data_IF_538778694485
#
_entry.id   IF_538778694485
#
_cell.length_a   1.000
_cell.length_b   1.000
_cell.length_c   1.000
_cell.angle_alpha   90.00
_cell.angle_beta   90.00
_cell.angle_gamma   90.00
#
_symmetry.space_group_name_H-M   'P 1'
#
loop_
_entity.id
_entity.type
_entity.pdbx_description
1 polymer ?
#
# COMPACT_ATOMS: atom_id res chain seq x y z
N UNK A 1 -0.61 -29.69 90.48
CA UNK A 1 0.71 -29.02 89.61
C UNK A 1 0.97 -29.70 88.19
N UNK A 2 1.16 -29.03 87.66
CA UNK A 2 2.14 -28.29 86.54
C UNK A 2 1.70 -28.88 84.91
N UNK A 3 0.63 -28.13 84.05
CA UNK A 3 1.31 -27.64 83.24
C UNK A 3 2.20 -27.02 82.04
N UNK A 4 1.60 -27.47 81.53
CA UNK A 4 2.19 -27.25 79.55
C UNK A 4 1.53 -27.99 78.60
N UNK A 5 0.71 -27.79 77.65
CA UNK A 5 0.71 -25.78 76.80
C UNK A 5 1.61 -26.24 75.70
N UNK A 6 1.18 -26.24 74.70
CA UNK A 6 1.52 -25.86 73.40
C UNK A 6 0.68 -26.68 72.37
N UNK A 7 -0.64 -26.16 71.73
CA UNK A 7 -0.43 -25.45 70.62
C UNK A 7 -0.52 -26.15 69.21
N UNK A 8 -1.81 -26.60 68.75
CA UNK A 8 -2.24 -25.26 68.07
C UNK A 8 -3.64 -25.71 67.24
N UNK A 9 -5.51 -25.61 67.06
CA UNK A 9 -6.33 -25.99 66.37
C UNK A 9 -5.84 -24.93 65.18
N UNK A 10 -5.96 -26.06 63.87
CA UNK A 10 -6.28 -25.47 63.07
C UNK A 10 -7.15 -26.95 61.92
N UNK A 11 -8.14 -27.21 61.99
CA UNK A 11 -8.35 -28.20 60.53
C UNK A 11 -10.29 -27.80 60.68
N UNK A 12 -10.90 -26.66 60.66
CA UNK A 12 -12.07 -26.22 60.18
C UNK A 12 -12.61 -25.11 59.55
N UNK A 13 -11.68 -25.30 58.37
CA UNK A 13 -12.42 -23.93 57.37
C UNK A 13 -11.53 -24.21 56.25
N UNK A 14 -12.08 -25.36 55.01
CA UNK A 14 -11.17 -25.88 54.10
C UNK A 14 -12.08 -25.85 52.70
N UNK A 15 -13.56 -24.90 53.25
CA UNK A 15 -14.23 -24.67 52.17
C UNK A 15 -15.02 -23.74 51.02
N UNK A 16 -14.51 -22.61 51.40
CA UNK A 16 -14.33 -21.42 51.21
C UNK A 16 -13.33 -20.33 51.09
N UNK A 17 -12.32 -20.28 49.65
CA UNK A 17 -11.54 -19.18 49.74
C UNK A 17 -10.67 -19.19 48.28
N UNK A 18 -11.85 -19.31 47.24
CA UNK A 18 -11.51 -18.76 45.83
C UNK A 18 -11.01 -17.21 45.76
N UNK A 19 -10.24 -16.87 45.77
CA UNK A 19 -9.88 -15.10 46.26
C UNK A 19 -10.96 -14.54 44.94
N UNK A 20 -11.27 -13.71 44.68
CA UNK A 20 -11.88 -12.98 43.85
C UNK A 20 -10.94 -11.80 42.27
N UNK A 21 -9.96 -11.97 42.67
CA UNK A 21 -8.78 -11.52 41.70
C UNK A 21 -8.76 -12.23 40.65
N UNK A 22 -8.65 -13.40 40.81
CA UNK A 22 -8.41 -14.45 39.20
C UNK A 22 -9.76 -14.29 38.52
N UNK A 23 -11.08 -14.12 38.63
CA UNK A 23 -11.88 -13.04 37.48
C UNK A 23 -11.17 -11.86 37.22
N UNK A 24 -11.14 -11.25 37.87
CA UNK A 24 -10.76 -9.84 36.88
C UNK A 24 -9.46 -10.16 36.14
N UNK A 25 -8.28 -11.00 36.50
CA UNK A 25 -7.23 -11.00 35.61
C UNK A 25 -7.82 -12.04 34.08
N UNK A 26 -9.13 -12.88 34.73
CA UNK A 26 -9.57 -13.91 33.68
C UNK A 26 -9.68 -12.99 32.61
N UNK A 27 -10.91 -12.01 32.95
CA UNK A 27 -11.33 -10.87 32.20
C UNK A 27 -10.36 -10.21 31.16
N UNK A 28 -9.42 -9.70 32.27
CA UNK A 28 -8.67 -8.91 31.31
C UNK A 28 -7.62 -10.00 30.40
N UNK A 29 -7.34 -10.93 30.61
CA UNK A 29 -6.69 -11.82 29.52
C UNK A 29 -7.84 -12.15 28.62
N UNK A 30 -8.58 -12.26 28.66
CA UNK A 30 -9.99 -12.15 27.47
C UNK A 30 -10.11 -11.42 26.77
N UNK A 31 -10.03 -10.10 27.34
CA UNK A 31 -10.51 -8.58 26.79
C UNK A 31 -8.79 -8.70 25.77
N UNK A 32 -7.36 -8.95 26.33
CA UNK A 32 -6.35 -8.74 25.51
C UNK A 32 -6.65 -9.79 24.42
N UNK A 33 -6.83 -11.34 24.52
CA UNK A 33 -7.11 -12.02 23.63
C UNK A 33 -7.72 -11.74 22.21
N UNK A 34 -8.85 -10.78 22.75
CA UNK A 34 -10.02 -10.52 21.86
C UNK A 34 -9.28 -9.40 20.97
N UNK A 35 -8.65 -8.55 21.74
CA UNK A 35 -8.04 -7.30 21.54
C UNK A 35 -6.71 -7.47 20.28
N UNK A 36 -6.21 -8.51 20.71
CA UNK A 36 -4.98 -9.07 20.11
C UNK A 36 -5.35 -9.79 18.46
N UNK A 37 -6.24 -10.34 18.72
CA UNK A 37 -7.29 -11.51 17.58
C UNK A 37 -7.95 -10.42 16.46
N UNK A 38 -8.29 -9.05 16.83
CA UNK A 38 -8.96 -8.33 16.49
C UNK A 38 -7.96 -7.01 15.77
N UNK A 39 -6.97 -6.93 16.18
CA UNK A 39 -5.79 -6.14 16.15
C UNK A 39 -4.94 -6.76 14.38
N UNK A 40 -4.83 -8.52 14.85
CA UNK A 40 -3.95 -9.41 13.77
C UNK A 40 -5.60 -9.91 12.76
N UNK A 41 -6.86 -9.37 12.92
CA UNK A 41 -7.74 -9.46 11.57
C UNK A 41 -7.67 -8.22 10.88
N UNK A 42 -7.34 -6.92 11.64
CA UNK A 42 -7.83 -5.80 10.80
C UNK A 42 -6.01 -5.43 10.19
N UNK A 43 -4.83 -5.88 10.58
CA UNK A 43 -3.83 -5.46 9.85
C UNK A 43 -3.04 -5.91 8.73
N UNK A 44 -3.85 -6.95 8.31
CA UNK A 44 -3.35 -8.13 7.09
C UNK A 44 -4.49 -8.19 5.82
N UNK A 45 -3.97 -7.23 4.90
CA UNK A 45 -4.28 -7.57 3.35
C UNK A 45 -3.97 -8.39 2.49
N UNK A 46 -4.03 -9.69 2.36
CA UNK A 46 -4.05 -10.39 1.02
C UNK A 46 -4.31 -11.99 1.22
N UNK A 47 -4.99 -12.20 0.18
CA UNK A 47 -6.29 -13.42 0.35
C UNK A 47 -6.19 -14.87 0.60
N UNK A 48 -5.15 -15.95 0.33
CA UNK A 48 -5.22 -16.62 0.12
C UNK A 48 -4.53 -17.49 1.14
N UNK A 49 -3.02 -17.78 1.01
CA UNK A 49 -2.20 -17.86 2.21
C UNK A 49 -2.75 -17.74 3.74
N UNK A 50 -2.67 -16.67 3.66
CA UNK A 50 -2.86 -15.54 5.16
C UNK A 50 -4.17 -16.11 5.53
N UNK A 51 -5.25 -17.03 4.82
CA UNK A 51 -6.51 -17.23 5.49
C UNK A 51 -5.80 -18.27 6.58
N UNK A 52 -5.55 -19.25 5.66
CA UNK A 52 -5.09 -20.59 6.48
C UNK A 52 -4.34 -20.41 7.55
N UNK A 53 -3.10 -19.11 7.49
CA UNK A 53 -2.41 -19.28 8.81
C UNK A 53 -3.16 -18.25 9.85
N UNK A 54 -4.27 -17.60 9.61
CA UNK A 54 -5.04 -16.86 10.40
C UNK A 54 -5.94 -17.51 11.29
N UNK A 55 -6.22 -18.70 10.08
CA UNK A 55 -7.45 -20.07 11.04
C UNK A 55 -6.64 -20.74 12.15
N UNK A 56 -5.24 -21.43 11.62
CA UNK A 56 -4.56 -21.99 12.08
C UNK A 56 -4.05 -21.23 13.83
N UNK A 57 -4.03 -19.60 13.87
CA UNK A 57 -3.85 -18.91 14.80
C UNK A 57 -4.81 -18.96 15.70
N UNK A 58 -5.89 -18.96 15.10
CA UNK A 58 -7.41 -19.03 15.65
C UNK A 58 -7.35 -20.26 16.30
N UNK A 59 -7.19 -21.40 15.16
CA UNK A 59 -7.49 -22.66 16.06
C UNK A 59 -6.26 -22.88 17.61
N UNK A 60 -5.34 -22.38 17.60
CA UNK A 60 -4.25 -22.27 18.53
C UNK A 60 -5.13 -21.88 19.75
N UNK A 61 -5.74 -19.92 19.34
CA UNK A 61 -6.57 -19.17 20.87
C UNK A 61 -7.26 -20.03 20.54
N UNK A 62 -8.32 -20.73 20.39
CA UNK A 62 -9.25 -21.56 20.67
C UNK A 62 -8.87 -22.75 22.13
N UNK A 63 -7.83 -23.36 21.12
CA UNK A 63 -7.58 -24.52 21.64
C UNK A 63 -6.71 -24.04 24.03
N UNK A 64 -5.79 -22.74 23.59
CA UNK A 64 -5.72 -22.45 24.78
C UNK A 64 -6.40 -21.69 25.44
N UNK A 65 -7.60 -20.98 24.96
CA UNK A 65 -8.86 -20.79 25.91
C UNK A 65 -9.76 -21.71 26.07
N UNK A 66 -9.86 -22.96 25.57
CA UNK A 66 -10.26 -24.70 26.00
C UNK A 66 -9.59 -24.97 27.47
N UNK A 67 -8.02 -25.11 27.39
CA UNK A 67 -7.47 -25.21 28.05
C UNK A 67 -7.73 -24.28 29.25
N UNK A 68 -7.60 -23.24 29.38
CA UNK A 68 -7.99 -22.20 30.76
C UNK A 68 -9.09 -21.97 30.90
N UNK A 69 -10.47 -22.48 30.06
CA UNK A 69 -11.97 -22.11 30.74
C UNK A 69 -11.90 -23.95 31.34
N UNK A 70 -10.94 -24.68 31.48
CA UNK A 70 -11.28 -26.42 32.23
C UNK A 70 -12.20 -27.01 30.85
N UNK A 71 -12.32 -26.73 29.89
CA UNK A 71 -12.81 -27.48 29.16
C UNK A 71 -12.16 -28.79 28.38
N UNK A 72 -12.21 -29.84 29.54
CA UNK A 72 -11.22 -31.03 28.60
C UNK A 72 -11.94 -32.12 27.44
N UNK A 73 -12.98 -32.16 27.13
CA UNK A 73 -13.47 -32.36 26.18
C UNK A 73 -13.10 -31.62 24.63
N UNK A 74 -13.16 -30.81 24.75
CA UNK A 74 -13.09 -29.84 23.74
C UNK A 74 -11.56 -29.38 23.75
N UNK A 75 -11.29 -29.26 25.00
CA UNK A 75 -9.43 -29.11 24.46
C UNK A 75 -8.88 -30.50 23.59
N UNK A 76 -9.19 -31.68 24.25
CA UNK A 76 -8.89 -32.91 23.61
C UNK A 76 -9.29 -32.81 21.87
N UNK A 77 -10.23 -32.66 21.43
CA UNK A 77 -10.41 -32.68 20.46
C UNK A 77 -10.19 -31.27 19.49
N UNK A 78 -9.82 -30.11 20.53
CA UNK A 78 -8.93 -29.41 19.17
C UNK A 78 -7.75 -28.99 19.51
N UNK A 79 -6.92 -29.85 20.58
CA UNK A 79 -5.37 -30.11 20.42
C UNK A 79 -5.02 -31.03 19.31
N UNK A 80 -6.27 -31.96 19.08
CA UNK A 80 -5.86 -33.25 17.95
C UNK A 80 -6.34 -32.26 16.82
N UNK A 81 -6.88 -31.41 16.33
CA UNK A 81 -7.56 -30.59 15.23
C UNK A 81 -6.18 -30.10 15.02
N UNK A 82 -5.31 -29.17 15.93
CA UNK A 82 -4.57 -28.24 16.28
C UNK A 82 -3.20 -28.99 15.54
N UNK A 83 -3.50 -30.74 15.86
CA UNK A 83 -1.69 -31.16 15.28
C UNK A 83 -2.25 -31.83 14.19
N UNK A 84 -3.16 -31.95 13.68
CA UNK A 84 -3.79 -32.59 12.46
C UNK A 84 -3.29 -31.19 11.42
N UNK A 85 -3.67 -30.05 11.39
CA UNK A 85 -3.85 -29.25 11.08
C UNK A 85 -2.15 -28.31 11.14
N UNK A 86 -1.09 -28.62 11.79
CA UNK A 86 0.29 -28.23 12.12
C UNK A 86 0.84 -28.72 10.80
N UNK A 87 0.31 -30.07 10.63
CA UNK A 87 1.21 -31.33 9.64
C UNK A 87 0.31 -30.92 8.39
N UNK A 88 -0.43 -30.96 8.45
CA UNK A 88 -0.89 -30.59 6.99
C UNK A 88 -0.22 -28.98 6.17
N UNK A 89 -0.08 -27.66 7.18
CA UNK A 89 0.53 -26.45 6.96
C UNK A 89 1.81 -26.75 6.84
N UNK A 90 2.19 -28.21 7.50
CA UNK A 90 3.80 -27.90 7.09
C UNK A 90 4.18 -28.44 5.79
N UNK A 91 3.37 -29.33 5.66
CA UNK A 91 3.53 -29.83 3.99
C UNK A 91 2.93 -28.58 3.16
N UNK A 92 2.10 -28.33 3.30
CA UNK A 92 1.71 -27.19 2.43
C UNK A 92 2.57 -26.02 1.83
N UNK A 93 3.09 -25.45 3.26
CA UNK A 93 4.02 -24.40 3.48
C UNK A 93 5.60 -24.71 3.24
N UNK A 94 5.70 -26.12 2.98
CA UNK A 94 6.93 -26.60 2.16
C UNK A 94 7.76 -25.31 1.57
N UNK A 95 7.15 -25.19 0.26
CA UNK A 95 7.47 -24.05 -0.82
C UNK A 95 7.96 -23.11 -0.45
N UNK A 96 7.17 -22.23 0.50
CA UNK A 96 7.45 -21.07 1.44
C UNK A 96 8.45 -20.99 1.96
N UNK A 97 8.38 -21.92 2.89
CA UNK A 97 9.79 -22.01 4.13
C UNK A 97 10.87 -22.07 3.48
N UNK A 98 11.17 -22.57 2.46
CA UNK A 98 12.21 -22.97 1.57
C UNK A 98 12.69 -22.16 0.87
N UNK A 99 11.52 -21.26 0.48
CA UNK A 99 11.91 -19.57 -0.33
C UNK A 99 12.16 -18.39 1.25
N UNK A 100 11.60 -18.75 1.86
CA UNK A 100 12.21 -17.84 3.14
C UNK A 100 13.56 -18.14 3.81
N UNK A 101 13.91 -19.27 4.12
CA UNK A 101 15.29 -19.99 3.94
C UNK A 101 16.43 -19.65 2.73
N UNK A 102 15.96 -19.85 1.77
CA UNK A 102 16.71 -18.85 0.80
C UNK A 102 16.88 -17.54 0.90
N UNK A 103 15.68 -16.71 1.23
CA UNK A 103 16.05 -15.38 1.35
C UNK A 103 16.79 -15.05 2.75
N UNK A 104 16.74 -15.62 3.79
CA UNK A 104 17.44 -15.65 4.94
C UNK A 104 18.87 -15.93 4.80
N UNK A 105 19.38 -17.00 3.87
CA UNK A 105 20.89 -17.39 3.41
C UNK A 105 21.53 -16.42 2.26
N UNK A 106 20.62 -15.84 1.67
CA UNK A 106 21.20 -14.52 0.76
C UNK A 106 21.37 -13.24 1.30
N UNK A 107 20.99 -13.59 2.79
CA UNK A 107 21.20 -11.93 3.55
C UNK A 107 20.79 -11.13 3.44
N UNK A 108 19.72 -11.37 2.70
CA UNK A 108 18.44 -9.94 2.32
C UNK A 108 17.45 -9.68 3.54
N UNK A 109 17.40 -10.34 4.62
CA UNK A 109 17.27 -10.05 6.45
C UNK A 109 18.10 -9.50 7.28
N UNK A 110 19.39 -9.93 7.11
CA UNK A 110 20.14 -8.76 7.59
C UNK A 110 20.30 -7.53 7.05
N UNK A 111 19.64 -7.44 5.78
CA UNK A 111 20.23 -6.54 4.87
C UNK A 111 18.39 -5.33 5.72
N UNK A 112 17.87 -6.04 5.95
CA UNK A 112 16.16 -5.41 6.79
C UNK A 112 16.91 -4.91 8.16
N UNK A 113 17.79 -5.11 8.79
CA UNK A 113 18.13 -4.97 10.58
C UNK A 113 19.81 -4.41 10.28
N UNK A 114 20.18 -3.89 9.64
CA UNK A 114 21.61 -2.94 8.92
C UNK A 114 20.60 -1.43 9.24
N UNK A 115 21.61 -0.54 10.05
CA UNK A 115 21.53 1.12 10.04
C UNK A 115 22.67 1.12 8.87
N UNK A 116 22.05 1.43 7.38
CA UNK A 116 22.74 1.21 6.41
C UNK A 116 22.29 1.30 5.01
N UNK A 117 22.08 2.41 4.69
CA UNK A 117 21.67 2.42 3.29
C UNK A 117 21.04 1.61 2.40
N UNK A 118 19.76 1.27 2.79
CA UNK A 118 18.92 0.70 1.31
C UNK A 118 17.74 1.99 1.38
N UNK A 119 18.29 2.53 0.28
CA UNK A 119 17.24 3.75 -0.34
C UNK A 119 15.82 2.51 -0.62
N UNK A 120 15.04 2.35 0.25
CA UNK A 120 13.71 1.96 -0.32
C UNK A 120 13.39 2.96 -0.89
N UNK A 121 13.65 3.17 -2.20
CA UNK A 121 13.16 4.17 -3.36
C UNK A 121 12.29 4.33 -2.98
N UNK A 122 11.44 5.87 -2.38
CA UNK A 122 10.45 6.91 -2.15
C UNK A 122 9.77 6.27 -3.33
N UNK A 123 8.17 6.51 -3.44
CA UNK A 123 7.04 6.30 -4.44
C UNK A 123 7.56 6.94 -5.60
N UNK A 124 8.00 8.18 -5.32
CA UNK A 124 8.64 9.21 -6.03
C UNK A 124 9.88 8.76 -6.83
N UNK A 125 10.69 7.94 -6.31
CA UNK A 125 11.79 7.79 -7.53
C UNK A 125 11.31 6.57 -8.17
N UNK A 126 10.42 5.70 -8.16
CA UNK A 126 9.69 4.85 -8.77
C UNK A 126 9.05 5.01 -10.24
N UNK A 127 8.06 6.30 -9.70
CA UNK A 127 8.33 6.96 -10.44
C UNK A 127 8.77 8.11 -11.38
N UNK A 128 9.99 8.79 -11.14
CA UNK A 128 10.96 8.97 -12.18
C UNK A 128 11.54 8.23 -12.58
N UNK A 129 11.99 6.83 -12.65
CA UNK A 129 12.31 6.01 -13.11
C UNK A 129 12.13 4.87 -14.40
N UNK A 130 10.52 5.06 -14.44
CA UNK A 130 9.23 5.27 -15.08
C UNK A 130 9.56 6.15 -15.97
N UNK A 131 9.19 7.39 -15.61
CA UNK A 131 9.50 8.91 -16.86
C UNK A 131 10.81 8.74 -17.54
N UNK A 132 11.75 8.73 -16.83
CA UNK A 132 13.25 8.16 -17.44
C UNK A 132 13.56 7.47 -18.47
N UNK A 133 12.71 6.30 -18.07
CA UNK A 133 12.89 5.33 -19.21
C UNK A 133 11.80 5.27 -20.27
N UNK A 134 10.71 6.15 -19.85
CA UNK A 134 10.02 6.27 -20.78
C UNK A 134 9.85 7.84 -22.01
N UNK A 135 10.43 8.43 -21.37
CA UNK A 135 10.99 9.83 -22.11
C UNK A 135 12.52 9.08 -23.31
N UNK A 136 13.35 8.03 -22.92
CA UNK A 136 14.39 7.67 -23.73
C UNK A 136 13.94 6.83 -24.75
N UNK A 137 12.66 5.77 -24.67
CA UNK A 137 12.21 5.26 -25.23
C UNK A 137 11.53 5.52 -26.27
N UNK A 138 10.67 7.12 -25.46
CA UNK A 138 9.99 8.31 -26.71
C UNK A 138 11.22 8.55 -27.76
N UNK A 139 12.16 9.31 -26.98
CA UNK A 139 13.61 9.93 -27.77
C UNK A 139 14.15 8.95 -29.05
N UNK A 140 14.20 7.59 -28.54
CA UNK A 140 14.35 6.31 -29.79
C UNK A 140 13.61 5.88 -30.42
N UNK A 141 12.34 6.40 -30.19
CA UNK A 141 10.88 6.00 -30.89
C UNK A 141 11.12 4.65 -30.35
N UNK A 142 11.42 4.20 -29.55
CA UNK A 142 11.06 2.33 -29.17
C UNK A 142 9.95 2.00 -28.45
N UNK A 143 9.23 1.03 -29.19
CA UNK A 143 7.61 0.98 -28.67
C UNK A 143 8.00 0.21 -27.23
N UNK A 144 6.85 1.04 -26.36
CA UNK A 144 6.77 0.18 -24.87
C UNK A 144 5.15 0.91 -24.84
N UNK A 145 4.87 -0.41 -23.59
CA UNK A 145 3.68 -0.68 -22.76
C UNK A 145 3.61 -1.23 -21.66
N UNK A 146 3.31 -0.56 -20.94
CA UNK A 146 3.70 -0.33 -19.21
C UNK A 146 2.20 -0.67 -18.90
N UNK A 147 2.20 -1.51 -18.04
CA UNK A 147 0.71 -1.44 -16.92
C UNK A 147 0.81 -1.48 -15.81
N UNK A 148 0.55 -0.33 -14.86
CA UNK A 148 0.70 -0.14 -13.46
C UNK A 148 -0.44 -0.40 -12.83
N UNK A 149 -0.50 -1.66 -11.63
CA UNK A 149 -1.31 -1.11 -11.01
C UNK A 149 -1.66 -0.55 -10.24
N UNK A 150 -2.79 -0.17 -9.23
CA UNK A 150 -3.25 1.35 -8.86
C UNK A 150 -3.21 0.73 -7.42
N UNK A 151 -5.25 0.50 -7.31
CA UNK A 151 -5.39 -0.19 -6.04
C UNK A 151 -5.32 -1.70 -5.73
N UNK A 152 -5.63 -2.33 -6.60
CA UNK A 152 -6.09 -4.18 -6.71
C UNK A 152 -5.07 -4.64 -7.73
N UNK A 153 -4.56 -5.69 -7.54
CA UNK A 153 -3.63 -6.29 -7.97
C UNK A 153 -4.54 -6.63 -9.51
N UNK A 154 -4.24 -7.00 -10.60
CA UNK A 154 -4.25 -7.30 -11.77
C UNK A 154 -4.84 -9.06 -11.85
N UNK A 155 -5.71 -9.82 -12.07
CA UNK A 155 -5.43 -10.97 -11.87
C UNK A 155 -4.91 -11.42 -13.43
N UNK A 156 -4.04 -12.52 -13.47
CA UNK A 156 -3.33 -12.89 -14.74
C UNK A 156 -4.56 -13.81 -16.02
N UNK A 157 -6.12 -14.34 -15.37
CA UNK A 157 -6.95 -14.41 -16.20
C UNK A 157 -7.73 -12.93 -17.23
N UNK A 158 -7.17 -11.72 -16.64
CA UNK A 158 -7.19 -10.86 -17.31
C UNK A 158 -6.58 -10.68 -18.96
N UNK A 159 -5.00 -11.51 -18.70
CA UNK A 159 -4.22 -11.20 -19.88
C UNK A 159 -4.82 -12.48 -20.97
N UNK A 160 -4.42 -11.96 -22.07
CA UNK A 160 -4.39 -13.15 -23.22
C UNK A 160 -3.43 -14.14 -23.21
N UNK A 161 -2.34 -13.84 -22.35
CA UNK A 161 -0.96 -14.98 -21.97
C UNK A 161 -0.15 -13.84 -20.89
N UNK A 162 -0.15 -15.03 -20.17
CA UNK A 162 0.69 -14.31 -18.35
C UNK A 162 1.61 -13.85 -18.43
N UNK A 163 3.00 -13.59 -20.04
CA UNK A 163 4.04 -13.27 -19.99
C UNK A 163 5.26 -14.20 -19.30
N UNK A 164 6.22 -13.48 -19.20
CA UNK A 164 7.60 -14.23 -18.31
C UNK A 164 7.91 -13.53 -17.28
N UNK A 165 7.79 -14.10 -15.94
CA UNK A 165 7.85 -13.98 -14.71
C UNK A 165 9.18 -13.08 -14.45
N UNK A 166 9.34 -11.99 -13.94
CA UNK A 166 10.51 -11.25 -13.75
C UNK A 166 10.93 -10.99 -12.29
N UNK A 167 9.85 -10.45 -11.57
CA UNK A 167 9.68 -10.20 -9.82
C UNK A 167 10.72 -9.29 -9.45
N UNK A 168 11.82 -8.31 -10.72
CA UNK A 168 12.74 -7.71 -10.31
C UNK A 168 12.44 -6.33 -9.83
N UNK A 169 13.20 -5.69 -9.37
CA UNK A 169 13.13 -4.50 -8.94
C UNK A 169 12.98 -3.37 -10.02
N UNK A 170 12.17 -2.29 -10.41
CA UNK A 170 11.69 -0.99 -10.99
C UNK A 170 13.34 -0.29 -11.66
N UNK A 171 13.51 -0.51 -12.36
CA UNK A 171 15.12 0.87 -12.79
C UNK A 171 14.88 1.32 -14.42
N UNK A 172 15.35 2.23 -14.83
CA UNK A 172 15.34 2.60 -16.04
C UNK A 172 15.90 1.61 -16.97
N UNK A 173 17.14 1.18 -16.59
CA UNK A 173 18.15 0.41 -17.31
C UNK A 173 17.04 -0.93 -17.92
N UNK A 174 16.54 -1.48 -16.69
CA UNK A 174 15.94 -2.70 -16.87
C UNK A 174 14.32 -2.52 -18.20
N UNK A 175 13.68 -1.69 -17.84
CA UNK A 175 12.92 -1.34 -18.73
C UNK A 175 13.31 -1.00 -19.88
N UNK A 176 14.05 0.30 -20.13
CA UNK A 176 14.72 -0.38 -21.51
C UNK A 176 15.06 -1.21 -22.38
N UNK A 177 16.14 -1.86 -21.36
CA UNK A 177 16.33 -3.63 -22.00
C UNK A 177 15.25 -4.66 -22.32
N UNK A 178 14.36 -4.36 -21.18
CA UNK A 178 12.71 -5.13 -22.07
C UNK A 178 12.01 -4.85 -23.65
N UNK A 179 12.23 -3.65 -23.42
CA UNK A 179 12.00 -2.93 -24.43
C UNK A 179 12.14 -3.01 -25.93
N UNK A 180 13.83 -2.99 -25.84
CA UNK A 180 14.75 -3.36 -27.10
C UNK A 180 14.00 -4.01 -28.36
N UNK A 181 14.29 -3.62 -28.88
CA UNK A 181 13.51 -4.86 -30.22
C UNK A 181 14.44 -5.70 -30.39
N UNK A 182 13.83 -6.66 -31.23
CA UNK A 182 13.97 -8.28 -31.29
C UNK A 182 14.84 -9.08 -29.89
N UNK A 183 14.06 -8.43 -28.79
CA UNK A 183 14.41 -9.70 -27.24
C UNK A 183 12.81 -10.50 -27.45
N UNK A 184 13.34 -11.25 -26.67
CA UNK A 184 12.21 -12.29 -26.54
C UNK A 184 10.91 -11.41 -25.47
N UNK A 185 11.57 -10.45 -24.90
CA UNK A 185 10.47 -9.81 -23.66
C UNK A 185 9.82 -8.46 -24.33
N UNK A 186 10.07 -7.87 -25.79
CA UNK A 186 10.01 -6.38 -26.06
C UNK A 186 8.48 -6.72 -26.49
N UNK A 187 7.77 -7.60 -27.30
CA UNK A 187 6.62 -7.78 -27.54
C UNK A 187 5.56 -8.12 -26.48
N UNK A 188 4.98 -7.31 -26.15
CA UNK A 188 3.87 -7.61 -25.59
C UNK A 188 4.11 -6.47 -24.57
N UNK A 189 3.29 -6.45 -23.51
CA UNK A 189 3.38 -5.23 -22.07
C UNK A 189 4.03 -6.22 -20.94
N UNK A 190 4.83 -4.82 -20.33
CA UNK A 190 5.36 -5.07 -18.79
C UNK A 190 4.30 -4.50 -17.64
N UNK A 191 4.32 -5.63 -16.99
CA UNK A 191 3.38 -5.28 -15.46
C UNK A 191 4.32 -5.06 -14.23
N UNK A 192 3.69 -3.51 -13.94
CA UNK A 192 4.66 -3.32 -12.74
C UNK A 192 3.20 -3.32 -11.65
N UNK A 193 3.95 -3.90 -10.36
CA UNK A 193 3.34 -3.46 -8.92
C UNK A 193 4.07 -2.61 -8.21
N UNK A 194 3.42 -1.77 -7.66
CA UNK A 194 4.32 -0.72 -6.68
C UNK A 194 5.97 -0.39 -7.55
N UNK A 195 6.61 -1.19 -6.39
CA UNK A 195 8.39 -0.98 -7.01
C UNK A 195 8.94 -1.60 -7.70
N UNK A 196 8.11 -3.10 -8.10
CA UNK A 196 8.53 -4.15 -8.78
C UNK A 196 8.12 -4.52 -10.44
N UNK A 197 8.98 -5.17 -10.78
CA UNK A 197 7.85 -5.79 -12.54
C UNK A 197 7.77 -7.16 -12.38
N UNK A 198 6.77 -7.57 -12.63
CA UNK A 198 6.08 -8.54 -11.63
C UNK A 198 6.36 -9.59 -13.27
N UNK A 199 5.71 -8.98 -14.36
CA UNK A 199 6.13 -9.93 -15.72
C UNK A 199 6.28 -8.88 -16.73
N UNK A 200 7.01 -9.36 -17.75
CA UNK A 200 6.99 -8.84 -19.06
C UNK A 200 6.61 -9.53 -20.28
N UNK A 201 6.68 -8.57 -21.67
CA UNK A 201 5.76 -10.06 -22.78
C UNK A 201 4.49 -10.08 -22.17
N UNK A 202 3.74 -9.53 -21.78
CA UNK A 202 2.58 -10.06 -21.50
C UNK A 202 1.16 -9.68 -22.54
N UNK A 203 0.52 -10.65 -23.28
CA UNK A 203 -0.47 -9.96 -23.82
C UNK A 203 -1.68 -9.75 -23.76
N UNK A 204 -1.63 -8.99 -23.88
CA UNK A 204 -3.14 -8.52 -23.50
C UNK A 204 -3.95 -8.12 -24.54
N UNK A 205 -5.46 -8.48 -24.28
CA UNK A 205 -6.80 -8.23 -25.42
C UNK A 205 -6.52 -6.53 -25.82
N UNK A 206 -6.96 -7.10 -26.94
CA UNK A 206 -7.57 -5.16 -27.55
C UNK A 206 -8.94 -5.12 -27.80
N UNK A 207 -8.98 -3.82 -27.18
CA UNK A 207 -10.49 -2.93 -27.83
C UNK A 207 -11.23 -2.99 -28.82
N UNK A 208 -12.20 -3.14 -28.90
CA UNK A 208 -12.95 -3.21 -29.67
C UNK A 208 -13.89 -1.81 -30.11
N UNK A 209 -13.05 -0.97 -29.77
CA UNK A 209 -14.48 0.40 -29.71
C UNK A 209 -12.89 0.83 -31.03
N UNK A 210 -13.85 2.01 -31.79
CA UNK A 210 -13.71 2.62 -32.67
C UNK A 210 -12.47 3.56 -32.43
N UNK A 211 -11.74 2.77 -32.20
CA UNK A 211 -10.20 3.59 -31.98
C UNK A 211 -9.82 4.58 -33.42
N UNK A 212 -9.66 5.63 -33.23
CA UNK A 212 -8.92 6.33 -34.82
C UNK A 212 -8.11 5.48 -35.45
N UNK A 213 -8.62 5.09 -36.51
CA UNK A 213 -7.32 3.89 -37.73
C UNK A 213 -6.24 4.51 -37.73
N UNK A 214 -5.63 5.56 -36.67
CA UNK A 214 -4.03 5.53 -36.72
C UNK A 214 -3.73 4.97 -35.23
N UNK A 215 -4.29 4.20 -34.60
CA UNK A 215 -3.91 4.05 -33.11
C UNK A 215 -3.48 2.35 -33.79
N UNK A 216 -2.06 2.13 -33.29
CA UNK A 216 -1.52 0.38 -33.31
C UNK A 216 -1.46 -0.23 -32.38
N UNK A 217 -1.06 -1.58 -32.29
CA UNK A 217 -1.28 -3.26 -31.36
C UNK A 217 -1.62 -2.42 -30.30
N UNK A 218 -0.51 -2.02 -29.64
CA UNK A 218 0.06 -1.37 -28.75
C UNK A 218 -0.95 -0.43 -27.68
N UNK A 219 -1.58 0.26 -28.44
CA UNK A 219 -2.83 1.54 -27.70
C UNK A 219 -3.87 0.72 -27.87
N UNK A 220 -4.58 0.08 -28.73
CA UNK A 220 -5.84 -1.17 -28.58
C UNK A 220 -5.20 -1.65 -27.45
N UNK A 221 -4.35 -2.53 -27.36
CA UNK A 221 -4.06 -3.34 -25.66
C UNK A 221 -4.07 -2.45 -24.76
N UNK A 222 -3.52 -1.56 -24.78
CA UNK A 222 -3.58 -0.60 -23.70
C UNK A 222 -5.20 0.08 -22.77
N UNK A 223 -5.99 0.42 -23.75
CA UNK A 223 -7.67 0.58 -24.08
C UNK A 223 -8.68 -1.26 -23.62
N UNK A 224 -7.65 -1.91 -24.35
CA UNK A 224 -8.38 -3.09 -23.63
C UNK A 224 -8.49 -3.47 -22.66
N UNK A 225 -7.38 -3.77 -21.96
CA UNK A 225 -6.83 -3.76 -20.22
C UNK A 225 -7.86 -2.87 -19.59
N UNK A 226 -7.33 -1.30 -19.97
CA UNK A 226 -8.14 -0.85 -19.13
C UNK A 226 -9.94 -0.31 -19.24
N UNK A 227 -10.26 -1.09 -19.98
CA UNK A 227 -11.48 -1.31 -20.51
C UNK A 227 -12.36 -2.24 -18.92
N UNK A 228 -11.40 -3.28 -19.21
CA UNK A 228 -11.86 -4.79 -18.64
C UNK A 228 -11.59 -4.58 -16.71
N UNK A 229 -10.25 -3.57 -16.31
CA UNK A 229 -9.85 -3.41 -15.09
C UNK A 229 -9.88 -2.18 -14.83
N UNK A 230 -10.82 -1.42 -13.59
CA UNK A 230 -10.41 -0.15 -13.81
C UNK A 230 -9.04 0.68 -12.33
N UNK A 231 -8.67 -0.44 -11.96
CA UNK A 231 -7.75 -0.42 -11.32
C UNK A 231 -6.46 -0.25 -11.71
N UNK A 232 -6.24 -0.07 -13.55
CA UNK A 232 -4.77 -0.33 -13.87
C UNK A 232 -4.97 1.11 -14.52
N UNK A 233 -3.81 1.68 -14.79
CA UNK A 233 -3.11 2.60 -15.79
C UNK A 233 -2.56 2.03 -16.85
N UNK A 234 -2.33 2.42 -17.79
CA UNK A 234 -0.95 2.08 -19.35
C UNK A 234 -0.40 3.22 -19.61
N UNK A 235 1.04 3.22 -19.79
CA UNK A 235 1.97 4.09 -20.31
C UNK A 235 2.25 3.29 -21.77
N UNK A 236 1.85 4.21 -22.90
CA UNK A 236 2.31 3.38 -24.20
C UNK A 236 3.21 4.86 -25.08
N UNK A 237 4.50 3.77 -25.33
CA UNK A 237 5.21 4.57 -26.37
C UNK A 237 4.71 4.28 -27.91
N UNK A 238 4.69 5.19 -28.37
CA UNK A 238 4.36 5.27 -30.00
C UNK A 238 5.50 4.51 -30.71
N UNK A 239 6.03 3.55 -31.56
CA UNK A 239 7.08 2.87 -32.31
C UNK A 239 7.08 3.99 -33.65
N UNK A 240 6.01 4.74 -34.36
CA UNK A 240 5.81 4.89 -35.39
C UNK A 240 6.47 6.80 -34.84
N UNK A 241 5.95 7.11 -34.00
CA UNK A 241 6.13 8.40 -33.33
C UNK A 241 7.02 8.82 -32.38
N UNK A 242 7.31 8.23 -31.44
CA UNK A 242 7.84 7.78 -30.34
C UNK A 242 6.83 9.17 -29.59
N UNK A 243 5.33 9.43 -29.57
CA UNK A 243 4.50 9.70 -28.61
C UNK A 243 3.95 9.28 -27.48
N UNK A 244 3.93 9.50 -26.52
CA UNK A 244 3.63 8.88 -25.01
C UNK A 244 2.22 9.30 -24.98
N UNK A 245 1.80 8.31 -24.82
CA UNK A 245 0.38 8.16 -24.39
C UNK A 245 -0.31 7.63 -22.87
N UNK A 246 -1.25 7.84 -21.85
CA UNK A 246 -1.76 7.46 -21.16
C UNK A 246 -3.01 7.08 -20.90
N UNK A 247 -3.12 5.43 -21.18
CA UNK A 247 -4.48 4.81 -21.08
C UNK A 247 -5.09 4.67 -19.36
N UNK A 248 -6.63 5.24 -19.07
CA UNK A 248 -7.12 4.69 -17.90
C UNK A 248 -8.62 4.15 -18.40
N UNK A 249 -9.28 3.41 -17.63
CA UNK A 249 -10.56 3.36 -18.31
C UNK A 249 -11.20 3.35 -19.77
N UNK A 250 -10.38 2.83 -20.20
CA UNK A 250 -10.33 2.83 -21.92
C UNK A 250 -10.75 4.02 -22.39
N UNK A 251 -10.21 5.12 -21.77
CA UNK A 251 -9.88 6.82 -22.67
C UNK A 251 -8.34 6.39 -22.87
N UNK A 252 -7.83 7.50 -23.71
CA UNK A 252 -6.37 7.35 -24.57
C UNK A 252 -6.00 8.46 -23.81
N UNK A 253 -5.54 8.95 -23.28
CA UNK A 253 -4.60 11.02 -23.26
C UNK A 253 -3.19 10.73 -23.97
N UNK A 254 -3.55 11.52 -25.04
CA UNK A 254 -2.25 11.91 -25.99
C UNK A 254 -2.32 12.93 -26.59
N UNK A 255 -0.96 13.31 -27.14
CA UNK A 255 0.02 13.20 -26.89
C UNK A 255 0.71 14.04 -25.29
N UNK A 256 1.16 13.42 -24.74
CA UNK A 256 1.78 13.47 -23.35
C UNK A 256 3.05 13.99 -23.28
N UNK A 257 3.51 15.05 -22.44
CA UNK A 257 5.02 15.24 -22.74
C UNK A 257 5.42 14.36 -21.67
N UNK A 258 6.52 14.47 -21.22
CA UNK A 258 7.61 13.51 -20.03
C UNK A 258 6.75 14.36 -18.47
N UNK A 259 7.19 15.74 -18.93
CA UNK A 259 6.56 16.06 -17.45
C UNK A 259 5.02 15.96 -17.05
N UNK A 260 4.27 15.88 -17.97
CA UNK A 260 2.89 16.05 -17.59
C UNK A 260 2.50 14.13 -17.86
N UNK A 261 3.39 13.56 -17.98
CA UNK A 261 3.25 11.95 -17.60
C UNK A 261 3.64 12.23 -16.04
N UNK A 262 4.21 13.00 -15.90
CA UNK A 262 4.91 12.62 -13.86
C UNK A 262 3.77 13.30 -13.42
N UNK A 263 3.19 13.93 -13.59
CA UNK A 263 2.41 14.69 -12.81
C UNK A 263 1.25 13.54 -12.77
N UNK A 264 0.56 13.25 -13.81
CA UNK A 264 -0.43 12.31 -13.92
C UNK A 264 -0.29 10.97 -13.35
N UNK A 265 1.28 10.39 -13.02
CA UNK A 265 1.61 9.25 -12.55
C UNK A 265 1.47 9.58 -11.03
N UNK A 266 1.86 10.26 -10.57
CA UNK A 266 1.85 10.90 -9.01
C UNK A 266 0.78 11.39 -8.44
N UNK A 267 -0.56 11.95 -9.38
CA UNK A 267 -1.42 12.15 -8.58
C UNK A 267 -2.74 10.67 -8.60
N UNK A 268 -2.20 9.61 -9.56
CA UNK A 268 -3.00 8.35 -9.67
C UNK A 268 -2.43 7.43 -8.99
N UNK A 269 -1.59 7.58 -8.49
CA UNK A 269 -0.87 6.31 -7.83
C UNK A 269 -0.15 6.71 -6.36
N UNK A 270 -0.26 8.34 -5.97
CA UNK A 270 -0.09 8.84 -4.33
C UNK A 270 -1.82 9.35 -4.07
N UNK A 271 -2.66 8.56 -4.13
CA UNK A 271 -3.90 9.20 -3.48
C UNK A 271 -3.87 10.00 -2.28
N UNK A 272 -2.75 9.81 -1.55
CA UNK A 272 -2.74 10.54 -0.16
C UNK A 272 -2.23 11.92 0.21
N UNK A 273 -2.19 12.47 -1.48
CA UNK A 273 -1.95 14.46 -1.20
C UNK A 273 -2.97 15.36 -1.80
N UNK A 274 -4.18 14.47 -2.32
CA UNK A 274 -4.83 15.17 -3.31
C UNK A 274 -5.82 15.25 -3.13
N UNK A 275 -6.30 16.15 -2.12
CA UNK A 275 -7.47 16.54 -1.20
C UNK A 275 -7.26 18.33 -1.07
N UNK A 276 -6.64 18.58 -2.17
CA UNK A 276 -5.86 20.22 -1.72
C UNK A 276 -5.48 21.09 -2.71
N UNK A 277 -5.60 20.54 -4.34
CA UNK A 277 -5.37 21.57 -5.26
C UNK A 277 -6.37 22.55 -5.30
N UNK A 278 -6.59 23.79 -4.90
CA UNK A 278 -7.10 25.03 -5.32
C UNK A 278 -6.12 25.95 -6.58
N UNK A 279 -6.81 26.39 -7.08
CA UNK A 279 -5.76 26.41 -8.52
C UNK A 279 -4.77 27.82 -7.48
N UNK A 280 -3.74 28.41 -8.09
CA UNK A 280 -2.62 29.18 -7.41
C UNK A 280 -3.30 30.23 -7.86
N UNK A 281 -3.27 30.92 -6.93
CA UNK A 281 -4.15 32.64 -6.92
C UNK A 281 -2.83 33.21 -6.84
N UNK A 282 -2.51 33.76 -7.83
CA UNK A 282 -1.92 34.89 -7.98
C UNK A 282 -1.19 35.89 -6.94
N UNK A 283 -0.32 35.48 -5.86
CA UNK A 283 0.49 36.48 -4.89
C UNK A 283 1.48 37.54 -5.92
N UNK A 284 1.27 38.17 -6.95
CA UNK A 284 2.26 38.80 -7.39
C UNK A 284 1.79 39.82 -7.27
N UNK A 285 2.35 41.33 -6.22
CA UNK A 285 2.15 42.66 -6.36
C UNK A 285 0.86 43.54 -5.58
N UNK A 286 0.60 42.48 -4.66
CA UNK A 286 -0.46 43.03 -3.58
C UNK A 286 -0.12 43.62 -2.25
N UNK A 287 1.33 43.58 -2.44
CA UNK A 287 2.30 44.16 -1.20
C UNK A 287 2.77 45.72 -0.93
N UNK A 288 2.01 46.21 -1.96
CA UNK A 288 2.45 47.63 -2.67
C UNK A 288 1.04 48.55 -2.29
N UNK A 289 0.13 48.20 -2.34
CA UNK A 289 -1.09 48.72 -2.42
C UNK A 289 -1.93 49.01 -1.09
N UNK A 290 -1.45 48.12 -0.22
CA UNK A 290 -2.20 48.13 1.11
C UNK A 290 -1.60 49.10 1.91
N UNK A 291 0.19 49.74 2.06
CA UNK A 291 0.24 51.13 2.46
C UNK A 291 -0.59 52.44 2.47
N UNK A 292 -1.17 52.31 1.04
CA UNK A 292 -2.00 53.73 0.44
C UNK A 292 -3.29 54.15 1.23
N UNK A 293 -3.58 53.13 1.26
CA UNK A 293 -4.95 53.76 2.07
C UNK A 293 -5.04 53.24 3.63
N UNK A 294 -4.11 52.66 4.50
CA UNK A 294 -3.85 53.25 5.81
C UNK A 294 -3.55 54.65 6.36
N UNK A 295 -2.58 55.33 5.68
CA UNK A 295 -2.29 56.59 5.74
C UNK A 295 -3.24 57.91 5.32
N UNK A 296 -4.38 57.28 4.89
CA UNK A 296 -5.37 58.53 4.63
C UNK A 296 -6.66 58.37 5.94
N UNK A 297 -6.56 57.37 6.41
CA UNK A 297 -7.94 56.85 7.42
C UNK A 297 -7.17 57.54 8.86
N UNK A 298 -5.97 57.11 8.91
CA UNK A 298 -4.76 57.77 10.22
C UNK A 298 -5.23 59.49 10.55
N UNK A 299 -5.11 59.91 9.55
CA UNK A 299 -5.01 61.83 9.25
C UNK A 299 -6.79 62.27 9.90
N UNK A 300 -7.50 61.46 9.38
CA UNK A 300 -9.26 61.63 9.89
C UNK A 300 -9.60 61.49 11.47
N UNK A 301 -8.82 60.89 12.08
CA UNK A 301 -8.82 60.83 13.81
C UNK A 301 -8.19 61.75 14.59
N UNK A 302 -7.04 62.19 13.76
CA UNK A 302 -6.38 62.95 14.72
C UNK A 302 -6.54 64.60 14.59
N UNK A 303 -7.55 64.85 14.01
CA UNK A 303 -7.85 66.29 14.05
C UNK A 303 -9.09 66.76 15.54
N UNK A 304 -8.58 67.12 16.77
CA UNK A 304 -8.72 68.15 17.79
C UNK A 304 -9.76 69.04 17.34
N UNK A 305 -10.94 69.78 17.64
CA UNK A 305 -11.42 70.88 17.15
C UNK A 305 -11.40 71.69 18.26
N UNK A 306 -11.33 72.68 17.72
CA UNK A 306 -10.46 74.67 18.71
C UNK A 306 -11.75 74.37 19.89
N UNK A 307 -11.02 75.48 21.22
CA UNK A 307 -11.16 75.65 21.83
C UNK A 307 -12.59 76.73 21.91
N UNK A 308 -13.93 76.61 22.62
CA UNK A 308 -14.82 77.57 22.43
C UNK A 308 -15.15 78.36 23.25
N UNK A 309 -14.60 79.70 23.08
CA UNK A 309 -14.75 80.63 23.80
C UNK A 309 -16.34 81.14 24.46
N UNK A 310 -16.57 81.31 25.72
CA UNK A 310 -17.54 82.46 26.33
C UNK A 310 -17.51 82.61 27.28
N UNK A 311 -17.52 83.95 27.45
CA UNK A 311 -17.59 84.91 29.09
C UNK A 311 -18.72 84.74 29.69
N UNK A 312 -18.67 85.00 30.70
CA UNK A 312 -19.40 85.85 31.46
C UNK A 312 -21.10 85.28 32.05
N UNK A 313 -20.56 84.52 33.35
CA UNK A 313 -21.62 85.17 34.76
C UNK A 313 -21.41 84.13 35.70
#
# INVERSE_FOLDING_TARGET
>A
MNNQQSSFDINSAGFLQYPPVSFLIHGLDLGLVFALAYMVLVIIGERRTLWMVRGFIVLMLATAVSNWAGLRLLHIALNSLVTGSAVAMAVILQSEFRRLLEQLGRGEILQLFGPGRRSIPEPDSVIDEIVDAVKELSQNRTGALLILETDSPIDERDFSVPGVKLNAEVSKELLQTIFQPKTLLHDGATLIRGSRIVAAGVILPLSERTASRQLGTRHRAAMGITERVQACICVVVSEETGSISLAQMGNLNRPLTSSKLKELLEAKLNPSEGEGVAPPIPIGNLGRQIGLRASAMISRILRRPPPSNRDKN
#
